data_IF_825034391873
#
_entry.id   IF_825034391873
#
_cell.length_a   1.000
_cell.length_b   1.000
_cell.length_c   1.000
_cell.angle_alpha   90.00
_cell.angle_beta   90.00
_cell.angle_gamma   90.00
#
_symmetry.space_group_name_H-M   'P 1'
#
loop_
_entity.id
_entity.type
_entity.pdbx_description
1 polymer ?
#
# COMPACT_ATOMS: atom_id res chain seq x y z
N UNK A 1 -15.44 -7.73 -10.60
CA UNK A 1 -15.83 -7.18 -9.46
C UNK A 1 -14.54 -6.39 -8.42
N UNK A 2 -15.15 -5.16 -8.17
CA UNK A 2 -14.25 -3.93 -8.23
C UNK A 2 -13.37 -4.64 -6.24
N UNK A 3 -12.13 -4.87 -6.22
CA UNK A 3 -11.64 -4.79 -5.54
C UNK A 3 -11.47 -3.52 -4.32
N UNK A 4 -11.42 -3.29 -3.29
CA UNK A 4 -11.18 -2.15 -2.61
C UNK A 4 -10.29 -2.81 -1.38
N UNK A 5 -9.47 -1.95 -0.87
CA UNK A 5 -8.36 -1.51 0.29
C UNK A 5 -8.70 -0.27 0.88
N UNK A 6 -8.72 -0.38 2.20
CA UNK A 6 -8.53 0.92 3.27
C UNK A 6 -7.29 1.03 4.02
N UNK A 7 -6.71 1.70 3.61
CA UNK A 7 -5.11 2.14 4.23
C UNK A 7 -5.56 3.09 5.63
N UNK A 8 -5.63 2.38 6.70
CA UNK A 8 -5.00 2.96 8.07
C UNK A 8 -4.08 4.04 8.48
N UNK A 9 -4.29 4.95 8.03
CA UNK A 9 -3.12 6.01 9.06
C UNK A 9 -3.47 7.08 10.24
N UNK A 10 -2.42 7.52 10.19
CA UNK A 10 -2.61 8.60 11.66
C UNK A 10 -3.46 10.04 11.56
N UNK A 11 -3.48 10.15 9.79
CA UNK A 11 -3.51 11.03 9.16
C UNK A 11 -5.25 11.26 8.31
N UNK A 12 -5.57 9.75 8.74
CA UNK A 12 -7.06 9.52 8.14
C UNK A 12 -6.93 8.23 7.38
N UNK A 13 -7.98 7.71 6.90
CA UNK A 13 -8.15 6.64 6.35
C UNK A 13 -8.00 6.93 4.43
N UNK A 14 -7.43 5.72 3.55
CA UNK A 14 -7.13 6.34 2.74
C UNK A 14 -7.90 4.88 2.01
N UNK A 15 -8.68 5.34 0.96
CA UNK A 15 -9.48 4.71 0.07
C UNK A 15 -9.06 4.49 -1.04
N UNK A 16 -8.58 3.27 -1.49
CA UNK A 16 -8.43 2.66 -2.90
C UNK A 16 -9.18 1.29 -3.67
N UNK A 17 -9.46 1.61 -5.02
CA UNK A 17 -10.15 1.04 -5.68
C UNK A 17 -8.87 -0.13 -6.55
N UNK A 18 -9.02 -1.25 -6.86
CA UNK A 18 -7.83 -1.80 -6.96
C UNK A 18 -8.40 -2.63 -8.33
N UNK A 19 -7.21 -2.26 -9.47
CA UNK A 19 -7.94 -2.52 -10.67
C UNK A 19 -7.42 -3.97 -11.52
N UNK A 20 -8.05 -4.89 -10.56
CA UNK A 20 -7.58 -6.34 -10.79
C UNK A 20 -8.20 -7.11 -12.60
N UNK A 21 -8.77 -5.98 -13.04
CA UNK A 21 -9.41 -6.03 -14.88
C UNK A 21 -7.91 -6.01 -15.64
N UNK A 22 -6.78 -5.03 -14.63
CA UNK A 22 -5.75 -4.75 -15.68
C UNK A 22 -4.58 -5.46 -15.81
N UNK A 23 -4.72 -4.85 -14.12
CA UNK A 23 -3.21 -5.90 -13.34
C UNK A 23 -3.58 -6.66 -12.50
N UNK A 24 -3.73 -7.79 -12.84
CA UNK A 24 -4.62 -9.43 -12.12
C UNK A 24 -3.71 -9.49 -10.69
N UNK A 25 -2.23 -10.09 -11.63
CA UNK A 25 -1.56 -10.15 -10.71
C UNK A 25 -0.58 -9.14 -9.69
N UNK A 26 -0.38 -8.61 -10.22
CA UNK A 26 0.10 -7.08 -8.83
C UNK A 26 -1.41 -6.84 -8.13
N UNK A 27 -2.16 -6.95 -8.39
CA UNK A 27 -3.37 -6.75 -6.87
C UNK A 27 -3.68 -8.18 -6.08
N UNK A 28 -3.59 -9.50 -6.75
CA UNK A 28 -3.54 -10.51 -6.12
C UNK A 28 -2.23 -10.33 -5.26
N UNK A 29 -1.09 -10.14 -5.29
CA UNK A 29 0.32 -9.47 -3.95
C UNK A 29 -0.03 -9.37 -3.24
N UNK A 30 -0.88 -7.51 -3.60
CA UNK A 30 -1.19 -6.22 -2.67
C UNK A 30 -2.09 -6.87 -1.83
N UNK A 31 -3.54 -7.95 -2.31
CA UNK A 31 -4.19 -8.22 -1.32
C UNK A 31 -3.10 -8.90 0.03
N UNK A 32 -3.06 -10.41 -0.66
CA UNK A 32 -2.08 -11.28 -0.10
C UNK A 32 -0.71 -10.92 0.87
N UNK A 33 -0.33 -9.87 0.89
CA UNK A 33 0.52 -9.01 1.63
C UNK A 33 -0.14 -7.90 2.40
N UNK A 34 -1.52 -7.46 2.45
CA UNK A 34 -2.55 -6.61 3.11
C UNK A 34 -3.40 -7.91 4.38
N UNK A 35 -3.64 -9.25 3.72
CA UNK A 35 -4.25 -10.35 4.29
C UNK A 35 -3.21 -10.95 5.47
N UNK A 36 -1.95 -10.96 5.38
CA UNK A 36 -0.98 -11.32 5.99
C UNK A 36 -0.37 -10.38 7.44
N UNK A 37 -0.60 -9.04 7.29
CA UNK A 37 -0.95 -8.26 7.38
C UNK A 37 0.48 -7.02 7.77
N UNK A 38 1.35 -6.92 6.44
CA UNK A 38 2.85 -7.34 5.71
C UNK A 38 2.61 -5.61 6.09
N UNK A 39 1.89 -4.64 5.90
CA UNK A 39 1.29 -3.63 5.78
C UNK A 39 1.49 -2.46 7.32
N UNK A 40 1.20 -3.54 8.25
CA UNK A 40 0.68 -3.05 9.44
C UNK A 40 2.20 -2.37 10.49
N UNK A 41 1.81 -1.30 11.06
CA UNK A 41 2.91 -0.22 11.88
C UNK A 41 3.95 0.31 10.23
N UNK A 42 3.85 0.17 9.22
CA UNK A 42 4.61 0.58 8.79
C UNK A 42 4.30 2.35 8.17
N UNK A 43 5.50 3.09 8.02
CA UNK A 43 5.36 4.66 8.05
C UNK A 43 5.94 4.67 6.55
N UNK A 44 5.54 5.40 5.61
CA UNK A 44 5.86 6.60 4.81
C UNK A 44 7.01 7.08 4.56
N UNK A 45 8.13 6.38 4.33
CA UNK A 45 9.62 6.25 4.29
C UNK A 45 10.01 7.95 3.76
N UNK A 46 9.04 7.89 2.05
CA UNK A 46 9.63 9.02 1.56
C UNK A 46 8.51 9.73 1.24
N UNK A 47 8.51 11.05 1.52
CA UNK A 47 7.33 12.14 1.09
C UNK A 47 7.72 13.16 0.52
N UNK A 48 7.47 13.20 -0.71
CA UNK A 48 7.71 14.56 -1.61
C UNK A 48 6.81 15.38 -1.85
N UNK A 49 6.10 16.50 -1.79
CA UNK A 49 5.42 17.78 -1.75
C UNK A 49 5.41 17.40 -3.30
N UNK A 50 3.81 17.74 -4.41
CA UNK A 50 3.41 17.54 -5.25
C UNK A 50 4.19 16.54 -6.16
N UNK A 51 4.30 15.29 -5.62
CA UNK A 51 4.87 14.51 -5.97
C UNK A 51 4.34 12.98 -5.85
N UNK A 52 4.49 12.66 -4.29
CA UNK A 52 4.38 11.19 -4.45
C UNK A 52 5.01 11.18 -2.95
N UNK A 53 4.31 10.15 -2.52
CA UNK A 53 4.36 9.74 -0.58
C UNK A 53 4.88 7.69 -1.28
N UNK A 54 6.02 7.53 -0.89
CA UNK A 54 6.34 6.35 -0.78
C UNK A 54 6.47 5.20 0.18
N UNK A 55 5.98 4.07 0.36
CA UNK A 55 5.52 3.24 1.48
C UNK A 55 5.91 1.92 0.99
N UNK A 56 5.49 0.51 2.29
CA UNK A 56 6.11 -0.13 2.09
C UNK A 56 7.12 -1.02 2.11
N UNK A 57 7.87 -0.45 3.05
CA UNK A 57 9.74 -1.14 3.25
C UNK A 57 9.14 -1.22 4.65
N UNK A 58 9.49 -2.72 5.06
CA UNK A 58 9.50 -2.87 6.52
C UNK A 58 10.25 -2.42 7.38
N UNK A 59 11.63 -2.48 6.78
CA UNK A 59 12.83 -1.66 7.35
C UNK A 59 13.00 0.00 7.58
N UNK A 60 11.85 0.65 6.37
CA UNK A 60 12.05 1.76 6.62
C UNK A 60 12.93 2.04 6.19
N UNK A 61 13.97 1.97 5.07
CA UNK A 61 15.22 2.26 5.07
C UNK A 61 15.30 2.74 2.98
N UNK A 62 13.90 2.38 2.62
CA UNK A 62 13.93 2.18 0.97
C UNK A 62 14.33 1.28 0.21
N UNK A 63 15.12 0.15 0.81
CA UNK A 63 15.73 -1.48 0.55
C UNK A 63 15.45 -2.58 0.73
N UNK A 64 14.13 -2.51 0.96
CA UNK A 64 13.42 -3.83 1.48
C UNK A 64 11.95 -3.75 1.08
N UNK A 65 11.54 -4.83 0.68
CA UNK A 65 9.90 -5.29 -0.12
C UNK A 65 9.98 -6.10 -1.17
#
# INVERSE_FOLDING_TARGET
MTIKATIKTNKGDININLSDDKTPITVANFVNLVKSGFYNDLSFHRVIPDFMVQGGCPIGTGTGG
#
